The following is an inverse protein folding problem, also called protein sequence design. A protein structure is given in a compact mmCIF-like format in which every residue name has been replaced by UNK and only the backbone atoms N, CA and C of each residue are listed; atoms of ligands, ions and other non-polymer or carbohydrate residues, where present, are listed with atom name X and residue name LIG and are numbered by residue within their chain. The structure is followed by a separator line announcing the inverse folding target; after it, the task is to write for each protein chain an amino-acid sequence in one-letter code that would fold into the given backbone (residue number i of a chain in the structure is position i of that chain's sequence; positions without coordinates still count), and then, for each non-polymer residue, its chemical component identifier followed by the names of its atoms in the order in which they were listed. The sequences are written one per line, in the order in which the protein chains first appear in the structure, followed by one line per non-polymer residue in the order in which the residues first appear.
data_IF_586163679533
#
_entry.id   IF_586163679533
#
_cell.length_a   1.000
_cell.length_b   1.000
_cell.length_c   1.000
_cell.angle_alpha   90.00
_cell.angle_beta   90.00
_cell.angle_gamma   90.00
#
_symmetry.space_group_name_H-M   'P 1'
#
loop_
_entity.id
_entity.type
_entity.pdbx_description
1 polymer ?
#
# COMPACT_ATOMS: atom_id res chain seq x y z
N UNK A 1 -14.12 -31.71 17.27
CA UNK A 1 -13.40 -30.94 15.81
C UNK A 1 -12.78 -30.12 15.64
N UNK A 2 -11.79 -30.21 15.11
CA UNK A 2 -10.39 -29.26 15.59
C UNK A 2 -10.73 -28.11 14.37
N UNK A 3 -10.84 -26.63 14.51
CA UNK A 3 -10.82 -25.52 14.29
C UNK A 3 -9.17 -25.32 14.03
N UNK A 4 -8.60 -25.99 12.49
CA UNK A 4 -7.46 -25.68 12.08
C UNK A 4 -7.74 -23.99 11.80
N UNK A 5 -6.73 -23.46 12.75
CA UNK A 5 -6.89 -22.02 11.68
C UNK A 5 -5.62 -21.73 11.38
N UNK A 6 -6.74 -21.13 9.86
CA UNK A 6 -5.58 -21.20 8.55
C UNK A 6 -4.91 -20.41 8.96
N UNK A 7 -3.55 -20.38 9.23
CA UNK A 7 -2.22 -19.51 8.42
C UNK A 7 -2.23 -20.20 7.04
N UNK A 8 -2.65 -18.71 6.36
CA UNK A 8 -3.07 -19.00 4.88
C UNK A 8 -1.55 -19.26 3.99
N UNK A 9 -1.13 -20.75 3.77
CA UNK A 9 0.66 -20.71 3.70
C UNK A 9 0.52 -19.92 2.11
N UNK A 10 1.54 -19.36 2.08
CA UNK A 10 1.33 -19.08 0.22
C UNK A 10 1.19 -20.65 -0.39
N UNK A 11 0.48 -20.70 -1.20
CA UNK A 11 0.34 -22.11 -2.42
C UNK A 11 1.67 -22.17 -3.22
N UNK A 12 2.08 -23.50 -3.77
CA UNK A 12 2.86 -23.67 -4.68
C UNK A 12 2.42 -23.28 -5.51
N UNK A 13 1.04 -22.54 -5.89
CA UNK A 13 0.83 -22.06 -7.44
C UNK A 13 1.16 -20.56 -7.27
N UNK A 14 1.13 -19.64 -6.71
CA UNK A 14 1.60 -18.62 -6.21
C UNK A 14 3.04 -18.68 -6.24
N UNK A 15 4.00 -19.56 -5.67
CA UNK A 15 5.70 -19.62 -6.01
C UNK A 15 5.86 -20.28 -7.59
N UNK A 16 4.97 -20.91 -7.94
CA UNK A 16 5.38 -21.12 -9.57
C UNK A 16 5.30 -19.66 -10.49
N UNK A 17 3.83 -19.12 -10.32
CA UNK A 17 3.73 -17.40 -10.55
C UNK A 17 4.61 -16.73 -10.45
N UNK A 18 5.35 -16.14 -9.53
CA UNK A 18 6.20 -15.35 -9.23
C UNK A 18 7.67 -15.66 -9.80
N UNK A 19 7.75 -16.66 -10.00
CA UNK A 19 9.07 -17.75 -10.50
C UNK A 19 8.77 -17.29 -11.97
N UNK A 20 7.68 -17.61 -12.78
CA UNK A 20 7.88 -17.86 -14.01
C UNK A 20 6.92 -16.67 -14.98
N UNK A 21 5.91 -15.27 -14.13
CA UNK A 21 5.60 -14.27 -14.80
C UNK A 21 6.30 -13.19 -14.76
N UNK A 22 6.42 -13.12 -16.63
CA UNK A 22 6.93 -11.69 -16.84
C UNK A 22 6.55 -10.51 -16.09
N UNK A 23 5.00 -10.26 -15.94
CA UNK A 23 4.42 -9.14 -15.17
C UNK A 23 4.32 -9.80 -13.41
N UNK A 24 5.34 -9.29 -12.79
CA UNK A 24 5.38 -9.70 -11.18
C UNK A 24 4.34 -8.24 -10.36
N UNK A 25 3.70 -7.73 -11.43
CA UNK A 25 3.47 -6.77 -10.29
C UNK A 25 2.19 -7.01 -9.46
N UNK A 26 1.90 -6.11 -8.33
CA UNK A 26 0.72 -6.46 -7.45
C UNK A 26 -0.36 -6.37 -8.29
N UNK A 27 -0.98 -5.81 -9.02
CA UNK A 27 -2.28 -5.72 -9.87
C UNK A 27 -2.28 -7.63 -10.55
N UNK A 28 -1.27 -7.51 -11.18
CA UNK A 28 -1.11 -8.81 -11.58
C UNK A 28 -1.31 -10.18 -11.22
N UNK A 29 -0.90 -9.73 -9.60
CA UNK A 29 -0.62 -11.06 -8.88
C UNK A 29 -2.77 -11.11 -8.31
N UNK A 30 -3.06 -9.72 -7.97
CA UNK A 30 -4.22 -9.75 -7.28
C UNK A 30 -5.39 -10.42 -8.57
N UNK A 31 -5.15 -10.08 -9.50
CA UNK A 31 -6.52 -10.37 -10.97
C UNK A 31 -5.97 -11.69 -11.29
N UNK A 32 -4.61 -12.26 -11.10
CA UNK A 32 -4.33 -13.76 -11.24
C UNK A 32 -4.93 -15.31 -10.54
N UNK A 33 -4.71 -14.43 -8.94
CA UNK A 33 -5.64 -15.31 -8.06
C UNK A 33 -7.08 -14.93 -7.29
N UNK A 34 -7.54 -13.56 -8.37
CA UNK A 34 -9.09 -13.74 -8.07
C UNK A 34 -9.11 -13.00 -6.73
N UNK A 35 -7.99 -12.52 -5.89
CA UNK A 35 -8.33 -12.08 -4.50
C UNK A 35 -8.95 -10.56 -4.35
N UNK A 36 -9.85 -10.80 -4.05
CA UNK A 36 -11.17 -9.81 -3.59
C UNK A 36 -10.93 -9.03 -2.56
N UNK A 37 -10.11 -9.84 -1.55
CA UNK A 37 -9.46 -9.08 -0.44
C UNK A 37 -8.59 -8.58 -0.37
N UNK A 38 -8.57 -7.15 0.03
CA UNK A 38 -6.96 -6.20 -0.83
C UNK A 38 -6.31 -6.27 0.90
N UNK A 39 -6.44 -6.55 1.60
CA UNK A 39 -5.71 -6.51 2.68
C UNK A 39 -5.27 -7.93 2.76
N UNK A 40 -6.36 -9.16 2.83
CA UNK A 40 -5.61 -10.53 2.55
C UNK A 40 -4.78 -10.64 1.46
N UNK A 41 -4.60 -10.42 0.19
CA UNK A 41 -3.75 -9.96 -1.11
C UNK A 41 -2.87 -9.63 -0.82
N UNK A 42 -2.18 -8.28 0.14
CA UNK A 42 -1.16 -7.42 0.26
C UNK A 42 -0.17 -8.31 1.18
N UNK A 43 -0.88 -8.80 2.75
CA UNK A 43 -0.22 -9.49 3.50
C UNK A 43 0.42 -10.74 2.62
N UNK A 44 -0.29 -11.50 1.90
CA UNK A 44 -0.09 -12.65 0.97
C UNK A 44 1.05 -12.62 -0.34
N UNK A 45 0.94 -11.60 -1.18
CA UNK A 45 1.91 -11.15 -1.54
C UNK A 45 3.72 -10.37 -1.27
N UNK A 46 3.60 -9.98 -0.40
CA UNK A 46 4.65 -9.23 1.06
C UNK A 46 5.30 -10.57 1.35
N UNK A 47 4.63 -11.91 1.98
CA UNK A 47 5.01 -13.07 2.20
C UNK A 47 5.92 -13.85 1.16
N UNK A 48 5.30 -13.96 -0.06
CA UNK A 48 5.83 -14.63 -1.84
C UNK A 48 7.07 -13.92 -1.97
N UNK A 49 6.89 -12.26 -2.17
CA UNK A 49 8.30 -12.03 -2.32
C UNK A 49 9.28 -11.78 -1.34
N UNK A 50 9.36 -12.10 -0.23
CA UNK A 50 10.24 -12.19 0.87
C UNK A 50 10.62 -12.93 1.08
N UNK A 51 9.81 -14.50 0.45
CA UNK A 51 9.92 -15.57 1.12
C UNK A 51 11.02 -16.28 -0.45
N UNK A 52 10.23 -15.71 -1.80
CA UNK A 52 11.17 -15.97 -2.90
C UNK A 52 12.83 -15.45 -3.18
N UNK A 53 13.44 -16.62 -3.04
CA UNK A 53 15.09 -16.51 -3.11
C UNK A 53 14.77 -16.32 -4.62
N UNK A 54 14.30 -16.13 -6.02
CA UNK A 54 14.50 -16.18 -7.06
C UNK A 54 14.50 -14.52 -7.84
N UNK A 55 14.30 -13.54 -6.98
CA UNK A 55 14.08 -12.22 -7.03
C UNK A 55 15.49 -11.71 -6.88
N UNK A 56 15.54 -10.60 -7.46
CA UNK A 56 17.08 -9.85 -6.75
C UNK A 56 16.62 -9.42 -5.56
N UNK A 57 17.59 -8.38 -4.35
CA UNK A 57 17.16 -7.81 -3.39
C UNK A 57 16.45 -6.37 -4.02
N UNK A 58 16.87 -5.78 -5.04
CA UNK A 58 16.62 -4.97 -5.29
C UNK A 58 15.20 -4.87 -6.25
N UNK A 59 14.79 -5.82 -6.99
CA UNK A 59 13.30 -6.33 -7.70
C UNK A 59 12.54 -6.49 -6.56
N UNK A 60 12.85 -7.04 -5.69
CA UNK A 60 11.96 -6.94 -4.54
C UNK A 60 11.50 -5.87 -3.59
N UNK A 61 12.31 -4.77 -3.30
CA UNK A 61 12.45 -3.77 -2.97
C UNK A 61 11.37 -3.13 -3.82
N UNK A 62 11.71 -2.51 -4.97
CA UNK A 62 11.06 -2.16 -6.44
C UNK A 62 9.51 -2.40 -6.18
N UNK A 63 9.51 -4.03 -6.33
CA UNK A 63 8.09 -4.52 -6.23
C UNK A 63 7.35 -4.83 -4.95
N UNK A 64 7.89 -4.28 -3.71
CA UNK A 64 7.31 -4.15 -2.77
C UNK A 64 6.95 -2.19 -2.66
N UNK A 65 8.00 -1.51 -3.51
CA UNK A 65 7.70 -0.03 -2.86
C UNK A 65 6.33 0.28 -4.22
N UNK A 66 6.49 -0.37 -4.90
CA UNK A 66 5.26 -0.43 -6.31
C UNK A 66 3.74 -0.59 -5.71
N UNK A 67 3.74 -2.02 -4.82
CA UNK A 67 2.66 -2.19 -4.06
C UNK A 67 2.52 -1.13 -2.63
N UNK A 68 3.13 -0.88 -2.06
CA UNK A 68 3.24 0.28 -1.28
C UNK A 68 2.45 1.10 -1.95
N UNK A 69 2.62 1.79 -3.17
CA UNK A 69 2.08 3.01 -3.67
C UNK A 69 0.86 2.73 -3.99
N UNK A 70 0.76 1.23 -4.81
CA UNK A 70 -0.81 0.79 -5.07
C UNK A 70 -1.44 0.46 -3.97
N UNK A 71 -1.32 0.03 -2.68
CA UNK A 71 -2.02 0.73 -1.60
C UNK A 71 -2.51 1.58 -1.43
N UNK A 72 -1.52 2.80 -1.45
CA UNK A 72 -1.93 3.62 -0.90
C UNK A 72 -3.23 4.72 -1.96
N UNK A 73 -2.84 3.96 -3.20
CA UNK A 73 -3.25 4.84 -4.58
C UNK A 73 -5.21 4.03 -4.78
N UNK A 74 -5.16 2.47 -4.03
CA UNK A 74 -6.22 2.04 -4.21
C UNK A 74 -6.76 1.17 -3.46
N UNK A 75 -6.44 1.52 -2.11
CA UNK A 75 -6.75 1.24 -0.88
C UNK A 75 -7.80 2.51 -0.13
N UNK A 76 -8.90 2.63 -1.28
CA UNK A 76 -10.00 3.62 -0.78
C UNK A 76 -10.36 3.04 0.67
N UNK A 77 -9.44 3.18 1.85
CA UNK A 77 -9.94 3.47 3.04
C UNK A 77 -10.16 4.98 3.03
N UNK A 78 -11.48 5.21 2.98
CA UNK A 78 -12.22 6.66 2.87
C UNK A 78 -11.19 7.61 3.18
N UNK A 79 -12.02 8.55 2.60
CA UNK A 79 -11.68 10.29 2.54
C UNK A 79 -12.53 10.46 4.42
N UNK A 80 -11.40 9.72 5.12
CA UNK A 80 -11.20 9.95 6.56
C UNK A 80 -10.28 11.16 6.77
N UNK A 81 -10.96 12.51 6.81
CA UNK A 81 -10.27 13.95 6.45
C UNK A 81 -8.76 13.75 6.60
N UNK A 82 -7.89 14.12 6.10
CA UNK A 82 -7.14 15.08 6.31
C UNK A 82 -7.15 16.52 6.83
N UNK A 83 -7.82 16.50 7.47
CA UNK A 83 -7.91 17.77 8.35
C UNK A 83 -6.85 17.37 9.60
N UNK A 84 -6.00 17.18 8.69
CA UNK A 84 -4.49 17.48 9.18
C UNK A 84 -4.84 18.91 9.89
N UNK A 85 -4.75 19.84 10.87
CA UNK A 85 -4.80 20.59 11.44
C UNK A 85 -2.92 21.06 11.50
N UNK A 86 -2.44 21.80 10.70
CA UNK A 86 -1.17 22.29 10.82
C UNK A 86 -1.22 23.71 11.60
N UNK A 87 -1.92 23.31 12.80
CA UNK A 87 -1.78 23.66 13.66
C UNK A 87 0.39 24.25 13.79
N UNK A 88 1.11 25.27 13.07
CA UNK A 88 1.39 26.17 13.64
C UNK A 88 2.20 27.21 12.96
N UNK A 89 1.87 28.52 13.49
CA UNK A 89 2.65 29.73 13.29
C UNK A 89 3.15 30.38 11.92
N UNK A 90 2.42 31.32 11.63
CA UNK A 90 3.17 32.83 11.63
C UNK A 90 2.17 34.06 11.88
N UNK A 91 2.94 34.49 13.63
CA UNK A 91 2.97 35.80 13.72
C UNK A 91 3.08 37.12 12.50
N UNK A 92 2.24 37.66 12.33
CA UNK A 92 2.55 39.36 11.58
C UNK A 92 1.98 39.19 9.91
N UNK A 93 0.69 40.33 10.07
CA UNK A 93 0.63 41.48 9.37
C UNK A 93 -0.37 42.57 9.64
N UNK A 94 0.64 43.10 10.91
CA UNK A 94 0.31 44.89 10.86
C UNK A 94 -0.54 45.61 9.35
N UNK A 95 -1.54 45.99 9.45
CA UNK A 95 -2.44 46.94 8.69
C UNK A 95 -3.64 46.34 8.51
N UNK A 96 -4.52 47.52 9.31
CA UNK A 96 -5.35 48.10 9.23
C UNK A 96 -5.24 49.60 9.04
N UNK A 97 -5.23 49.86 8.18
CA UNK A 97 -5.58 51.51 7.62
C UNK A 97 -6.80 52.20 8.33
N UNK A 98 -6.92 52.72 8.92
CA UNK A 98 -8.03 53.52 9.38
C UNK A 98 -7.44 55.19 9.42
N UNK A 99 -8.20 55.40 7.96
CA UNK A 99 -8.05 56.57 7.87
C UNK A 99 -9.28 57.20 8.94
N UNK A 100 -9.29 57.56 9.81
CA UNK A 100 -10.67 57.98 10.64
C UNK A 100 -9.82 59.49 11.53
N UNK A 101 -10.02 60.69 10.79
CA UNK A 101 -9.94 62.01 11.58
C UNK A 101 -9.45 62.93 10.67
N UNK A 102 -10.51 63.83 10.37
CA UNK A 102 -11.91 64.41 10.54
C UNK A 102 -11.04 65.57 11.66
#
# INVERSE_FOLDING_TARGET
MSRKQGKQAISQEEITWINSADDKSAAAFIKKFELNEKLTAHYRYRLLIETTNNISKTDKNRLLNEFDWWKNNNDVREQVGSGQDRSSHRLSRRGIDRDRFG
#
